data_IF_111162911022
#
_entry.id   IF_111162911022
#
_cell.length_a   1.000
_cell.length_b   1.000
_cell.length_c   1.000
_cell.angle_alpha   90.00
_cell.angle_beta   90.00
_cell.angle_gamma   90.00
#
_symmetry.space_group_name_H-M   'P 1'
#
loop_
_entity.id
_entity.type
_entity.pdbx_description
1 polymer ?
#
# COMPACT_ATOMS: atom_id res chain seq x y z
N UNK A 1 9.15 17.58 16.78
CA UNK A 1 8.93 18.06 15.70
C UNK A 1 10.07 17.88 14.31
N UNK A 2 11.41 17.33 14.98
CA UNK A 2 12.40 17.42 13.94
C UNK A 2 12.17 15.95 13.04
N UNK A 3 11.92 15.43 13.32
CA UNK A 3 11.74 13.53 13.12
C UNK A 3 10.81 13.36 11.59
N UNK A 4 9.85 13.87 11.75
CA UNK A 4 9.40 14.28 10.13
C UNK A 4 9.77 14.63 8.75
N UNK A 5 10.61 15.53 9.04
CA UNK A 5 11.55 15.88 7.87
C UNK A 5 12.77 14.86 7.43
N UNK A 6 13.09 13.94 8.28
CA UNK A 6 14.15 13.53 7.79
C UNK A 6 13.98 12.13 7.25
N UNK A 7 12.93 11.68 6.96
CA UNK A 7 12.40 10.77 6.82
C UNK A 7 11.87 11.38 5.13
N UNK A 8 11.37 12.15 4.58
CA UNK A 8 10.94 12.75 3.07
C UNK A 8 12.43 13.79 2.93
N UNK A 9 13.53 13.98 3.32
CA UNK A 9 14.66 14.43 3.24
C UNK A 9 15.61 13.96 2.35
N UNK A 10 15.47 12.33 2.41
CA UNK A 10 16.07 11.00 1.67
C UNK A 10 15.56 11.37 0.11
N UNK A 11 14.70 11.67 0.04
CA UNK A 11 13.98 11.68 -1.49
C UNK A 11 14.44 13.05 -2.27
N UNK A 12 15.46 14.14 -1.67
CA UNK A 12 15.94 15.41 -2.03
C UNK A 12 16.76 15.46 -3.35
N UNK A 13 16.91 14.76 -3.72
CA UNK A 13 18.20 14.58 -5.02
C UNK A 13 17.68 15.28 -6.27
N UNK A 14 16.35 14.35 -6.72
CA UNK A 14 16.03 14.61 -7.99
C UNK A 14 14.67 13.80 -8.48
N UNK A 15 13.71 13.92 -7.16
CA UNK A 15 12.34 12.86 -7.21
C UNK A 15 11.32 13.64 -6.30
N UNK A 16 9.86 13.76 -6.92
CA UNK A 16 8.43 14.19 -6.30
C UNK A 16 8.64 13.03 -4.97
N UNK A 17 7.81 13.17 -3.90
CA UNK A 17 6.86 12.63 -2.91
C UNK A 17 5.53 12.96 -3.41
N UNK A 18 4.60 12.45 -4.28
CA UNK A 18 3.86 12.02 -4.52
C UNK A 18 2.66 11.40 -3.87
N UNK A 19 1.39 12.09 -3.16
CA UNK A 19 0.68 11.75 -2.16
C UNK A 19 -0.63 10.70 -2.58
N UNK A 20 -0.61 9.48 -2.26
CA UNK A 20 -1.47 8.55 -2.61
C UNK A 20 -2.83 8.88 -1.31
N UNK A 21 -4.44 9.10 -1.90
CA UNK A 21 -4.97 9.68 -0.64
C UNK A 21 -5.54 8.44 -0.06
N UNK A 22 -6.73 7.68 0.53
CA UNK A 22 -7.57 6.91 0.95
C UNK A 22 -8.48 7.04 -0.58
N UNK A 23 -8.16 5.59 -0.40
CA UNK A 23 -9.23 4.89 -1.88
C UNK A 23 -9.00 5.59 -3.20
N UNK A 24 -7.04 5.74 -3.10
CA UNK A 24 -7.01 6.10 -4.17
C UNK A 24 -5.32 5.61 -4.50
N UNK A 25 -5.03 5.63 -5.79
CA UNK A 25 -3.94 4.83 -6.24
C UNK A 25 -3.07 5.41 -7.02
N UNK A 26 -1.51 5.37 -7.34
CA UNK A 26 -0.88 5.96 -8.15
C UNK A 26 0.65 5.55 -8.36
N UNK A 27 0.52 5.43 -9.64
CA UNK A 27 2.19 4.79 -9.96
C UNK A 27 3.25 6.32 -10.86
N UNK A 28 4.22 5.44 -10.60
CA UNK A 28 5.31 6.22 -10.73
C UNK A 28 6.85 5.85 -11.36
N UNK A 29 7.84 6.53 -11.69
CA UNK A 29 8.80 6.31 -12.20
C UNK A 29 9.43 7.00 -11.56
N UNK A 30 11.04 6.04 -11.26
CA UNK A 30 12.33 6.79 -10.84
C UNK A 30 12.68 7.73 -11.28
N UNK A 31 13.16 9.08 -10.48
CA UNK A 31 12.99 9.16 -8.83
C UNK A 31 12.09 9.36 -8.65
N UNK A 32 11.06 9.37 -8.60
CA UNK A 32 9.66 10.00 -8.05
C UNK A 32 9.77 8.38 -6.58
N UNK A 33 8.68 9.16 -5.61
CA UNK A 33 8.32 8.38 -4.35
C UNK A 33 6.68 8.54 -4.08
N UNK A 34 6.33 7.48 -3.59
CA UNK A 34 4.46 7.70 -3.32
C UNK A 34 4.75 6.98 -1.91
N UNK A 35 3.54 8.11 -0.97
CA UNK A 35 3.52 7.99 0.19
C UNK A 35 2.18 8.38 0.70
N UNK A 36 1.64 7.55 1.46
CA UNK A 36 0.13 7.46 2.12
C UNK A 36 0.20 7.41 3.48
N UNK A 37 -1.08 8.11 4.12
CA UNK A 37 -1.06 8.66 5.44
C UNK A 37 -1.98 7.60 6.11
N UNK A 38 -2.38 7.38 7.13
CA UNK A 38 -3.27 6.74 8.12
C UNK A 38 -3.96 5.49 7.72
N UNK A 39 -3.22 4.80 7.63
CA UNK A 39 -3.63 2.80 7.58
C UNK A 39 -3.73 2.53 9.11
N UNK A 40 -5.08 2.54 9.27
CA UNK A 40 -5.80 1.54 10.20
C UNK A 40 -5.88 0.30 9.37
N UNK A 41 -7.23 0.51 9.52
CA UNK A 41 -7.37 -0.76 9.17
C UNK A 41 -7.67 -1.24 7.36
N UNK A 42 -6.97 0.30 6.53
CA UNK A 42 -6.72 -0.14 5.33
C UNK A 42 -5.65 -1.01 4.77
N UNK A 43 -5.10 -1.05 3.73
CA UNK A 43 -3.65 -1.41 3.31
C UNK A 43 -3.22 -0.98 2.75
N UNK A 44 -2.18 -0.77 3.13
CA UNK A 44 -1.38 0.44 1.66
C UNK A 44 -0.69 -1.17 0.79
N UNK A 45 -0.78 -1.02 -0.38
CA UNK A 45 -0.21 -2.21 -1.31
C UNK A 45 0.77 -1.27 -2.24
N UNK A 46 2.34 -1.64 -2.05
CA UNK A 46 3.20 -1.04 -3.08
C UNK A 46 3.75 -2.26 -3.66
N UNK A 47 3.53 -1.69 -5.25
CA UNK A 47 3.73 -2.52 -6.24
C UNK A 47 5.50 -2.04 -7.13
N UNK A 48 6.01 -3.57 -7.32
CA UNK A 48 7.22 -2.75 -8.46
C UNK A 48 7.77 -3.48 -9.02
N UNK A 49 8.28 -3.05 -10.46
CA UNK A 49 9.31 -3.72 -11.12
C UNK A 49 10.49 -3.20 -10.95
N UNK A 50 11.41 -3.86 -10.66
CA UNK A 50 12.77 -3.89 -10.25
C UNK A 50 13.64 -3.50 -10.93
N UNK A 51 13.58 -4.07 -12.12
CA UNK A 51 14.08 -3.97 -13.70
C UNK A 51 13.81 -2.53 -14.21
N UNK A 52 12.51 -2.26 -14.74
CA UNK A 52 12.10 -0.59 -14.40
C UNK A 52 12.51 0.38 -13.64
N UNK A 53 12.19 0.09 -12.58
CA UNK A 53 11.79 1.09 -11.29
C UNK A 53 10.68 1.77 -11.45
N UNK A 54 9.92 1.56 -11.68
CA UNK A 54 8.40 1.79 -11.87
C UNK A 54 7.62 1.00 -10.51
N UNK A 55 7.03 2.03 -9.58
CA UNK A 55 6.42 1.55 -8.36
C UNK A 55 5.08 2.01 -8.98
N UNK A 56 4.16 1.40 -8.42
CA UNK A 56 2.61 1.86 -7.59
C UNK A 56 2.51 1.64 -6.05
N UNK A 57 1.59 2.65 -5.47
CA UNK A 57 1.11 2.15 -4.34
C UNK A 57 -0.33 2.65 -4.62
N UNK A 58 -1.37 1.48 -3.80
CA UNK A 58 -2.98 2.05 -3.82
C UNK A 58 -3.19 1.85 -1.78
N UNK A 59 -4.06 2.31 -1.51
CA UNK A 59 -4.06 2.56 -0.26
C UNK A 59 -5.87 2.18 0.00
N UNK A 60 -5.95 0.50 0.06
CA UNK A 60 -7.09 0.03 -0.68
C UNK A 60 -8.35 -0.17 1.05
N UNK A 61 -9.14 0.50 1.08
CA UNK A 61 -10.33 0.11 2.10
C UNK A 61 -11.28 -0.94 2.78
N UNK A 62 -11.54 -1.37 1.51
CA UNK A 62 -12.36 -2.65 1.83
C UNK A 62 -11.78 -3.89 0.99
N UNK A 63 -12.06 -5.43 0.76
CA UNK A 63 -11.55 -6.07 0.58
C UNK A 63 -11.85 -6.55 -0.93
N UNK A 64 -13.12 -6.65 -1.21
CA UNK A 64 -14.09 -6.96 -2.67
C UNK A 64 -15.15 -6.04 -2.88
N UNK A 65 -15.13 -5.99 -3.86
CA UNK A 65 -16.30 -4.60 -4.61
C UNK A 65 -17.39 -5.05 -4.63
N UNK A 66 -17.64 -6.70 -5.16
CA UNK A 66 -18.77 -7.45 -5.48
C UNK A 66 -19.84 -7.23 -4.19
N UNK A 67 -18.93 -7.37 -3.33
CA UNK A 67 -19.73 -7.43 -1.76
C UNK A 67 -20.67 -5.35 -1.59
N UNK A 68 -20.38 -4.94 -2.54
CA UNK A 68 -21.03 -3.60 -2.45
C UNK A 68 -21.84 -3.05 -3.31
N UNK A 69 -22.82 -2.43 -3.10
CA UNK A 69 -23.44 -1.74 -4.61
C UNK A 69 -23.01 -0.57 -4.54
N UNK A 70 -22.51 0.39 -4.04
CA UNK A 70 -21.62 1.29 -4.37
C UNK A 70 -20.12 1.12 -5.02
N UNK A 71 -19.77 0.89 -6.17
CA UNK A 71 -18.37 0.01 -6.32
C UNK A 71 -17.94 1.01 -7.17
N UNK A 72 -18.29 2.15 -7.83
CA UNK A 72 -17.96 3.05 -8.23
C UNK A 72 -16.15 3.52 -8.29
N UNK A 73 -16.01 3.68 -7.31
CA UNK A 73 -14.03 4.11 -6.43
C UNK A 73 -13.71 2.55 -6.78
N UNK A 74 -13.06 2.14 -8.11
CA UNK A 74 -11.98 0.93 -7.97
C UNK A 74 -11.35 0.95 -7.20
N UNK A 75 -10.76 2.01 -6.55
CA UNK A 75 -9.33 2.00 -5.74
C UNK A 75 -9.47 1.59 -4.31
N UNK A 76 -11.01 1.82 -4.35
CA UNK A 76 -11.54 1.41 -2.26
C UNK A 76 -11.52 0.05 -2.41
N UNK A 77 -11.50 -0.84 -3.24
CA UNK A 77 -11.41 -2.47 -3.03
C UNK A 77 -9.98 -2.77 -3.64
N UNK A 78 -9.67 -3.86 -2.39
CA UNK A 78 -8.24 -4.77 -2.91
C UNK A 78 -8.48 -5.19 -4.32
N UNK A 79 -9.92 -6.10 -4.58
CA UNK A 79 -9.48 -6.68 -5.78
C UNK A 79 -9.07 -5.94 -6.94
N UNK A 80 -10.38 -4.72 -7.16
CA UNK A 80 -10.08 -3.57 -8.64
C UNK A 80 -9.22 -2.94 -8.38
N UNK A 81 -8.82 -2.14 -7.04
CA UNK A 81 -7.64 -1.38 -6.86
C UNK A 81 -6.48 -2.35 -7.64
N UNK A 82 -5.72 -3.27 -7.09
CA UNK A 82 -4.84 -4.43 -7.41
C UNK A 82 -5.06 -4.30 -9.37
N UNK A 83 -5.75 -4.38 -10.03
CA UNK A 83 -5.50 -4.95 -11.03
C UNK A 83 -5.35 -3.36 -11.76
N UNK A 84 -6.34 -2.05 -11.63
CA UNK A 84 -5.82 -0.89 -11.87
C UNK A 84 -4.68 0.09 -11.69
N UNK A 85 -4.21 -0.36 -10.74
CA UNK A 85 -2.68 -0.16 -10.33
C UNK A 85 -1.54 -0.79 -11.06
N UNK A 86 -1.92 -2.14 -11.49
CA UNK A 86 -1.23 -3.16 -12.36
C UNK A 86 -0.99 -2.24 -13.99
N UNK A 87 -2.36 -1.96 -14.03
CA UNK A 87 -2.40 -1.30 -15.47
C UNK A 87 -1.78 0.14 -15.79
N UNK A 88 -2.00 0.83 -14.78
CA UNK A 88 -1.20 2.03 -14.80
C UNK A 88 0.52 1.87 -14.83
N UNK A 89 1.09 1.04 -13.99
CA UNK A 89 2.03 0.74 -14.26
C UNK A 89 2.92 0.05 -15.56
N UNK A 90 1.78 -0.87 -15.78
CA UNK A 90 2.06 -1.15 -17.69
C UNK A 90 2.48 -0.13 -18.52
N UNK A 91 1.39 1.34 -18.12
CA UNK A 91 1.21 2.15 -19.16
C UNK A 91 2.48 3.05 -19.12
N UNK A 92 3.04 2.81 -17.99
CA UNK A 92 4.38 3.83 -17.70
C UNK A 92 5.69 2.91 -18.27
N UNK A 93 5.55 1.07 -18.22
CA UNK A 93 6.20 0.89 -19.18
C UNK A 93 6.70 -1.21 -17.94
N UNK A 94 5.92 -0.79 -16.90
CA UNK A 94 6.54 -2.22 -16.27
C UNK A 94 5.71 -3.34 -17.19
N UNK A 95 6.68 -4.24 -16.46
CA UNK A 95 6.10 -5.68 -16.87
C UNK A 95 5.83 -6.63 -16.55
N UNK A 96 4.66 -7.01 -16.15
CA UNK A 96 3.93 -7.87 -15.25
C UNK A 96 4.45 -9.10 -14.10
N UNK A 97 5.25 -10.01 -15.53
CA UNK A 97 6.06 -11.08 -14.85
C UNK A 97 7.18 -10.44 -14.35
N UNK A 98 7.36 -9.38 -13.72
CA UNK A 98 8.52 -8.69 -12.95
C UNK A 98 8.16 -7.85 -11.73
N UNK A 99 7.10 -7.73 -11.73
CA UNK A 99 6.08 -6.98 -10.15
C UNK A 99 6.17 -7.50 -9.53
N UNK A 100 6.73 -7.23 -8.49
CA UNK A 100 6.55 -7.55 -6.70
C UNK A 100 6.15 -6.58 -6.10
N UNK A 101 5.28 -6.84 -4.63
CA UNK A 101 4.78 -6.81 -3.68
C UNK A 101 5.10 -6.58 -2.36
N UNK A 102 4.93 -5.48 -1.67
CA UNK A 102 5.44 -5.18 -0.14
C UNK A 102 3.69 -4.58 0.11
N UNK A 103 3.21 -4.93 1.27
CA UNK A 103 2.31 -4.81 1.74
C UNK A 103 2.34 -4.19 3.70
N UNK A 104 1.58 -3.05 4.31
CA UNK A 104 1.46 -2.61 5.21
C UNK A 104 0.16 -2.04 5.67
N UNK A 105 -0.11 -2.17 6.99
CA UNK A 105 -1.71 -1.99 7.31
C UNK A 105 -2.44 -3.02 7.77
N UNK A 106 -4.01 -3.23 7.68
CA UNK A 106 -4.86 -3.95 8.01
C UNK A 106 -4.68 -3.90 9.77
N UNK A 107 -4.92 -2.93 10.18
CA UNK A 107 -4.54 -2.95 11.81
C UNK A 107 -6.11 -3.23 12.40
N UNK A 108 -6.65 -3.85 13.32
CA UNK A 108 -7.18 -4.02 14.52
C UNK A 108 -7.09 -2.60 15.23
N UNK A 109 -8.50 -1.51 14.73
CA UNK A 109 -8.23 -0.56 15.84
C UNK A 109 -9.11 -0.95 16.62
N UNK A 110 -9.80 -1.93 16.87
CA UNK A 110 -11.11 -1.33 17.69
C UNK A 110 -11.37 -3.13 18.86
N UNK A 111 -10.18 -3.72 18.68
CA UNK A 111 -9.96 -4.87 18.93
C UNK A 111 -10.59 -5.05 20.55
N UNK A 112 -11.13 -4.01 21.04
CA UNK A 112 -11.92 -4.21 22.35
C UNK A 112 -13.23 -4.31 22.77
N UNK A 113 -13.90 -4.30 21.65
CA UNK A 113 -15.84 -4.13 21.58
C UNK A 113 -16.53 -5.35 21.35
N UNK A 114 -16.07 -5.86 20.88
CA UNK A 114 -16.72 -7.15 20.43
C UNK A 114 -16.23 -8.06 19.76
N UNK A 115 -16.23 -9.81 19.90
CA UNK A 115 -15.66 -10.44 18.69
C UNK A 115 -16.80 -10.94 17.34
N UNK A 116 -17.84 -9.86 16.80
CA UNK A 116 -17.89 -9.72 15.85
C UNK A 116 -16.99 -9.89 14.65
N UNK A 117 -17.37 -10.48 13.35
CA UNK A 117 -16.76 -10.40 12.24
C UNK A 117 -17.11 -9.48 11.44
N UNK A 118 -17.97 -8.35 11.37
CA UNK A 118 -17.91 -6.91 11.33
C UNK A 118 -16.66 -6.23 11.57
N UNK A 119 -16.29 -6.32 13.20
CA UNK A 119 -14.94 -5.59 13.73
C UNK A 119 -13.53 -5.91 13.11
N UNK A 120 -13.62 -6.83 11.82
CA UNK A 120 -12.04 -7.46 11.16
C UNK A 120 -11.75 -6.93 10.34
N UNK A 121 -12.07 -5.87 9.93
CA UNK A 121 -12.00 -5.30 8.39
C UNK A 121 -10.68 -5.45 7.84
N UNK A 122 -9.36 -5.02 8.87
CA UNK A 122 -8.22 -4.96 8.98
C UNK A 122 -7.80 -6.18 8.32
N UNK A 123 -7.82 -7.43 9.42
CA UNK A 123 -7.48 -8.38 8.45
C UNK A 123 -8.24 -8.92 7.61
N UNK A 124 -9.66 -9.13 7.09
CA UNK A 124 -10.24 -8.89 5.76
C UNK A 124 -9.39 -8.28 4.75
N UNK A 125 -9.20 -7.42 5.00
CA UNK A 125 -8.63 -5.83 3.45
C UNK A 125 -7.09 -7.45 3.52
N UNK A 126 -6.43 -7.64 4.69
CA UNK A 126 -5.17 -8.08 4.44
C UNK A 126 -5.22 -9.59 3.87
N UNK A 127 -6.61 -10.53 3.95
CA UNK A 127 -6.29 -11.98 3.27
C UNK A 127 -6.79 -11.57 2.03
N UNK A 128 -7.74 -10.28 1.49
CA UNK A 128 -8.01 -10.15 0.26
C UNK A 128 -7.11 -9.58 -0.77
N UNK A 129 -5.95 -8.71 -0.06
CA UNK A 129 -5.17 -8.25 -0.98
C UNK A 129 -4.15 -9.78 -1.18
N UNK A 130 -3.76 -10.73 -0.12
CA UNK A 130 -3.05 -11.61 -0.59
C UNK A 130 -3.69 -12.91 -1.31
N UNK A 131 -4.90 -12.55 -1.20
CA UNK A 131 -5.53 -13.77 -2.29
C UNK A 131 -4.87 -13.13 -3.98
N UNK A 132 -5.38 -11.95 -3.86
CA UNK A 132 -5.44 -11.53 -5.04
C UNK A 132 -4.16 -11.23 -5.65
N UNK A 133 -3.22 -10.82 -4.73
CA UNK A 133 -1.46 -10.84 -5.65
C UNK A 133 -1.66 -12.32 -5.72
N UNK A 134 -1.65 -13.36 -5.11
CA UNK A 134 -1.64 -14.83 -4.83
C UNK A 134 -2.21 -15.03 -6.39
N UNK A 135 -3.54 -14.78 -6.52
CA UNK A 135 -3.78 -15.07 -8.14
C UNK A 135 -3.45 -14.74 -9.25
N UNK A 136 -2.64 -13.51 -8.93
CA UNK A 136 -1.76 -12.89 -9.96
C UNK A 136 -0.50 -13.44 -9.81
N UNK A 137 -0.18 -14.39 -9.80
CA UNK A 137 0.90 -14.82 -9.30
C UNK A 137 2.12 -14.05 -8.75
N UNK A 138 1.90 -12.74 -8.10
CA UNK A 138 2.58 -11.45 -7.52
C UNK A 138 3.07 -12.26 -6.19
N UNK A 139 4.36 -12.41 -6.03
CA UNK A 139 5.32 -12.52 -4.97
C UNK A 139 5.27 -11.13 -3.64
N UNK A 140 4.60 -11.66 -2.47
CA UNK A 140 4.74 -10.31 -1.60
C UNK A 140 5.87 -10.61 -1.03
N UNK A 141 6.89 -10.14 -1.01
CA UNK A 141 8.99 -9.89 -0.95
C UNK A 141 8.77 -9.83 1.01
N UNK A 142 7.72 -8.58 1.47
CA UNK A 142 7.90 -8.71 3.01
C UNK A 142 6.42 -7.44 3.22
N UNK A 143 6.42 -7.65 4.44
CA UNK A 143 4.56 -7.46 5.12
C UNK A 143 5.04 -6.59 6.54
N UNK A 144 4.51 -5.72 6.35
CA UNK A 144 3.82 -5.48 8.07
C UNK A 144 2.77 -5.06 8.48
N UNK A 145 1.94 -6.08 8.79
CA UNK A 145 0.44 -6.04 8.51
C UNK A 145 -0.15 -6.41 10.39
N UNK A 146 -1.14 -5.87 10.34
CA UNK A 146 -2.32 -6.73 11.45
C UNK A 146 -1.74 -5.36 13.26
N UNK A 147 -1.78 -5.86 14.25
CA UNK A 147 -1.52 -4.98 14.96
C UNK A 147 -2.57 -4.20 15.61
N UNK A 148 -2.50 -3.14 16.30
CA UNK A 148 -3.58 -2.25 16.87
C UNK A 148 -2.97 -0.71 16.38
N UNK A 149 -2.20 -0.45 15.72
CA UNK A 149 -1.75 0.62 15.91
C UNK A 149 -1.93 1.27 14.43
N UNK A 150 -2.00 3.12 13.65
CA UNK A 150 -2.04 3.18 12.50
C UNK A 150 -0.39 3.46 12.15
N UNK A 151 -0.45 3.44 10.59
CA UNK A 151 0.92 3.56 10.26
C UNK A 151 0.57 4.85 8.75
N UNK A 152 1.95 5.27 8.43
CA UNK A 152 2.20 6.38 7.52
C UNK A 152 3.32 5.59 6.66
N UNK A 153 3.19 5.46 5.40
CA UNK A 153 4.36 4.48 4.20
C UNK A 153 4.85 5.59 3.71
N UNK A 154 6.04 5.55 3.04
CA UNK A 154 6.64 5.92 1.96
C UNK A 154 7.39 4.43 1.18
N UNK A 155 6.75 4.65 -0.36
CA UNK A 155 7.37 3.91 -1.23
C UNK A 155 8.40 4.80 -2.39
N UNK A 156 9.44 4.36 -2.06
CA UNK A 156 10.69 4.50 -3.15
C UNK A 156 11.18 3.95 -4.62
N UNK A 157 10.63 4.19 -5.64
CA UNK A 157 11.01 3.50 -6.51
C UNK A 157 12.43 3.63 -6.83
N UNK A 158 13.45 4.10 -6.53
CA UNK A 158 15.04 4.10 -6.75
C UNK A 158 15.37 2.69 -6.58
N UNK A 159 14.61 2.57 -5.43
CA UNK A 159 15.60 1.69 -4.18
C UNK A 159 14.48 -0.02 -3.86
N UNK A 160 13.18 0.12 -4.46
CA UNK A 160 11.70 -0.34 -3.68
C UNK A 160 11.98 -0.65 -2.49
N UNK A 161 12.29 0.22 -1.62
CA UNK A 161 11.87 0.41 0.10
C UNK A 161 10.71 0.87 0.12
N UNK A 162 10.29 -0.09 1.28
CA UNK A 162 8.75 0.43 1.44
C UNK A 162 9.00 0.99 2.88
N UNK A 163 9.16 1.85 3.47
CA UNK A 163 9.59 2.75 4.86
C UNK A 163 8.09 2.78 5.71
N UNK A 164 8.19 2.47 6.90
CA UNK A 164 6.82 2.42 7.42
C UNK A 164 7.21 3.25 8.55
N UNK A 165 6.32 4.16 8.94
CA UNK A 165 6.19 5.15 10.36
C UNK A 165 4.87 4.68 11.43
N UNK A 166 5.04 4.36 12.24
CA UNK A 166 4.34 4.29 13.12
C UNK A 166 4.36 5.19 14.63
N UNK A 167 3.88 5.86 15.56
CA UNK A 167 3.81 6.76 16.73
C UNK A 167 4.11 5.88 17.46
N UNK A 168 5.23 6.14 18.29
CA UNK A 168 6.02 5.88 19.44
C UNK A 168 6.97 4.44 18.99
N UNK A 169 6.78 4.51 17.92
CA UNK A 169 8.08 2.55 17.22
C UNK A 169 8.90 3.63 16.22
N UNK A 170 9.95 2.87 16.04
CA UNK A 170 10.66 3.33 15.49
C UNK A 170 10.73 3.08 13.76
N UNK A 171 11.53 3.53 12.53
CA UNK A 171 11.35 4.11 11.77
C UNK A 171 11.55 2.06 11.51
N UNK A 172 10.48 1.51 10.56
CA UNK A 172 11.00 0.27 9.72
C UNK A 172 10.93 0.17 8.13
N UNK A 173 11.78 -0.09 7.64
CA UNK A 173 12.22 -0.22 6.01
C UNK A 173 11.79 -1.63 6.09
N UNK A 174 10.91 -2.11 5.26
CA UNK A 174 10.82 -3.64 4.00
C UNK A 174 10.46 -3.26 3.03
#
# INVERSE_FOLDING_TARGET
FRCVKDIFERVTIMGNMIKVGMADLKACKCPDALTTLGLGSCVGVALYDPVTKIGGLLHCMLPDSTQFRNNSNIAKFADTGIDELIRQMKALGAVDTRIVAKIAGGAQMFANRSNSEALRVGERNVIAVKAKLKSLNISILSQDCGENFGRTVGFYSETGDYVIKAVGKPLKTI
#
